data_IF_100824202101
#
_entry.id   IF_100824202101
#
_cell.length_a   1.000
_cell.length_b   1.000
_cell.length_c   1.000
_cell.angle_alpha   90.00
_cell.angle_beta   90.00
_cell.angle_gamma   90.00
#
_symmetry.space_group_name_H-M   'P 1'
#
loop_
_entity.id
_entity.type
_entity.pdbx_description
1 polymer ?
#
# COMPACT_ATOMS: atom_id res chain seq x y z
N UNK A 1 1.90 33.64 -15.11
CA UNK A 1 2.56 32.45 -14.39
C UNK A 1 2.64 32.67 -12.87
N UNK A 2 1.57 32.89 -12.29
CA UNK A 2 1.89 33.19 -10.53
C UNK A 2 2.38 31.86 -10.11
N UNK A 3 3.56 31.36 -9.89
CA UNK A 3 3.58 29.66 -8.96
C UNK A 3 3.58 29.57 -7.41
N UNK A 4 2.33 29.91 -6.87
CA UNK A 4 2.06 29.87 -5.59
C UNK A 4 2.78 28.85 -5.25
N UNK A 5 3.10 27.32 -5.74
CA UNK A 5 3.35 25.81 -4.55
C UNK A 5 4.43 25.13 -5.73
N UNK A 6 5.24 24.61 -5.55
CA UNK A 6 6.12 23.67 -5.90
C UNK A 6 6.05 22.65 -5.04
N UNK A 7 6.32 21.23 -5.68
CA UNK A 7 6.18 19.85 -4.97
C UNK A 7 7.49 18.93 -5.69
N UNK A 8 7.83 18.54 -5.36
CA UNK A 8 9.37 17.61 -6.04
C UNK A 8 9.21 16.18 -5.43
N UNK A 9 8.70 15.36 -6.52
CA UNK A 9 8.46 13.95 -5.90
C UNK A 9 9.26 13.05 -6.67
N UNK A 10 9.30 12.21 -6.23
CA UNK A 10 9.82 10.70 -6.63
C UNK A 10 8.88 9.80 -6.94
N UNK A 11 8.14 9.27 -8.18
CA UNK A 11 7.32 8.22 -8.23
C UNK A 11 8.28 6.68 -8.53
N UNK A 12 7.11 5.73 -7.70
CA UNK A 12 7.95 4.30 -7.68
C UNK A 12 6.52 3.65 -7.52
N UNK A 13 7.39 2.16 -7.76
CA UNK A 13 6.01 0.94 -7.45
C UNK A 13 6.66 0.11 -6.75
N UNK A 14 6.28 -1.24 -6.21
CA UNK A 14 6.43 -2.08 -5.70
C UNK A 14 5.56 -3.34 -6.01
N UNK A 15 5.88 -4.33 -6.99
CA UNK A 15 4.87 -5.16 -7.52
C UNK A 15 3.63 -4.65 -8.15
N UNK A 16 4.10 -3.62 -8.89
CA UNK A 16 2.69 -2.80 -9.66
C UNK A 16 1.78 -1.73 -8.32
N UNK A 17 2.21 -1.62 -7.18
CA UNK A 17 1.72 -0.89 -5.95
C UNK A 17 2.25 0.47 -6.32
N UNK A 18 1.63 1.60 -6.85
CA UNK A 18 2.18 2.93 -7.34
C UNK A 18 2.51 3.74 -6.14
N UNK A 19 3.49 4.42 -6.00
CA UNK A 19 3.26 5.60 -4.87
C UNK A 19 4.17 6.79 -4.95
N UNK A 20 3.82 7.70 -5.09
CA UNK A 20 4.42 9.41 -4.77
C UNK A 20 4.99 9.59 -4.07
N UNK A 21 6.16 9.70 -3.55
CA UNK A 21 7.01 10.31 -2.57
C UNK A 21 7.21 11.58 -2.78
N UNK A 22 6.67 12.73 -1.79
CA UNK A 22 7.30 13.94 -1.52
C UNK A 22 8.46 14.29 -0.50
N UNK A 23 9.32 14.63 -1.71
CA UNK A 23 10.51 14.71 -0.96
C UNK A 23 10.57 16.35 -0.34
N UNK A 24 9.98 17.62 -1.65
CA UNK A 24 10.14 18.55 -1.05
C UNK A 24 8.49 19.09 -1.56
N UNK A 25 8.26 19.96 -0.64
CA UNK A 25 7.05 20.78 -0.70
C UNK A 25 6.67 21.92 -0.04
N UNK A 26 5.58 22.90 -0.47
CA UNK A 26 5.16 24.11 0.46
C UNK A 26 4.30 23.23 1.51
N UNK A 27 4.23 22.06 1.98
CA UNK A 27 4.05 21.60 2.74
C UNK A 27 4.39 21.66 4.37
N UNK A 28 4.13 22.42 5.16
CA UNK A 28 4.45 22.75 6.57
C UNK A 28 4.18 21.69 7.73
N UNK A 29 5.13 20.76 7.82
CA UNK A 29 4.69 19.32 8.78
C UNK A 29 5.10 19.74 9.85
N UNK A 30 5.70 20.74 10.67
CA UNK A 30 6.65 20.90 11.84
C UNK A 30 6.36 20.46 13.29
N UNK A 31 5.32 19.35 13.40
CA UNK A 31 5.02 19.48 14.75
C UNK A 31 6.13 17.97 15.19
N UNK A 32 6.46 18.22 16.05
CA UNK A 32 7.46 17.00 16.69
C UNK A 32 6.84 15.98 16.73
N UNK A 33 5.78 15.60 17.46
CA UNK A 33 4.58 14.40 17.01
C UNK A 33 4.17 13.82 15.86
N UNK A 34 4.37 12.92 15.13
CA UNK A 34 3.62 12.41 13.82
C UNK A 34 2.46 12.48 13.57
N UNK A 35 1.36 12.24 14.55
CA UNK A 35 0.30 11.68 14.68
C UNK A 35 -0.29 13.52 14.76
N UNK A 36 0.01 14.59 15.59
CA UNK A 36 -0.49 15.83 15.02
C UNK A 36 -0.05 16.48 12.99
N UNK A 37 0.74 15.91 13.24
CA UNK A 37 1.65 16.22 11.45
C UNK A 37 1.06 15.42 11.15
N UNK A 38 0.31 14.06 11.17
CA UNK A 38 -1.00 13.65 10.51
C UNK A 38 -1.91 13.71 10.37
N UNK A 39 -3.13 14.27 11.42
CA UNK A 39 -4.13 15.04 11.31
C UNK A 39 -4.31 15.88 10.66
N UNK A 40 -3.16 16.96 10.98
CA UNK A 40 -2.87 17.95 9.93
C UNK A 40 -2.99 18.13 8.34
N UNK A 41 -2.11 16.99 7.90
CA UNK A 41 -1.75 16.05 6.23
C UNK A 41 -3.61 16.00 6.17
N UNK A 42 -4.27 15.35 6.75
CA UNK A 42 -5.31 14.80 6.78
C UNK A 42 -6.99 15.89 6.45
N UNK A 43 -6.71 17.28 7.62
CA UNK A 43 -7.23 18.16 7.21
C UNK A 43 -7.17 19.22 6.74
N UNK A 44 -5.80 19.82 6.72
CA UNK A 44 -5.36 20.86 6.49
C UNK A 44 -4.88 21.09 4.91
N UNK A 45 -4.47 20.42 3.80
CA UNK A 45 -3.83 19.67 2.98
C UNK A 45 -4.81 18.95 1.59
N UNK A 46 -5.98 19.21 1.77
CA UNK A 46 -6.50 18.24 1.03
C UNK A 46 -6.63 18.70 -0.35
N UNK A 47 -6.37 19.87 -1.16
CA UNK A 47 -6.24 20.22 -2.06
C UNK A 47 -4.63 19.66 -2.71
N UNK A 48 -3.64 19.88 -1.82
CA UNK A 48 -2.67 19.20 -2.40
C UNK A 48 -2.35 17.78 -2.64
N UNK A 49 -3.08 17.26 -1.81
CA UNK A 49 -3.65 15.42 -1.60
C UNK A 49 -4.38 15.30 -3.24
N UNK A 50 -5.26 16.37 -3.70
CA UNK A 50 -5.94 16.09 -4.96
C UNK A 50 -5.06 16.68 -6.03
N UNK A 51 -4.50 17.47 -5.76
CA UNK A 51 -3.21 18.19 -6.86
C UNK A 51 -2.25 17.01 -7.11
N UNK A 52 -2.21 16.02 -6.16
CA UNK A 52 -1.03 15.39 -6.41
C UNK A 52 -1.49 13.87 -6.99
N UNK A 53 -2.50 13.35 -6.53
CA UNK A 53 -3.20 11.97 -6.78
C UNK A 53 -4.07 11.99 -7.68
N UNK A 54 -4.67 13.02 -7.94
CA UNK A 54 -5.84 12.71 -9.33
C UNK A 54 -5.03 13.29 -10.70
N UNK A 55 -5.75 12.74 -11.74
CA UNK A 55 -5.68 13.01 -13.41
C UNK A 55 -5.77 14.81 -13.15
N UNK A 56 -4.98 15.08 -13.76
CA UNK A 56 -3.92 14.45 -15.21
C UNK A 56 -2.60 14.45 -14.22
N UNK A 57 -2.48 14.62 -13.50
CA UNK A 57 -1.28 14.27 -12.51
C UNK A 57 -0.92 13.15 -11.70
N UNK A 58 -1.47 12.38 -11.56
CA UNK A 58 -1.70 10.99 -10.85
C UNK A 58 -3.00 10.12 -11.62
N UNK A 59 -3.00 9.35 -10.78
CA UNK A 59 -4.17 8.42 -11.06
C UNK A 59 -4.91 7.52 -9.54
N UNK A 60 -6.50 7.02 -9.76
CA UNK A 60 -6.83 6.52 -8.87
C UNK A 60 -6.06 5.40 -7.99
N UNK A 61 -5.34 4.46 -8.25
CA UNK A 61 -3.74 3.83 -7.71
C UNK A 61 -2.98 4.07 -7.43
N UNK A 62 -2.52 5.34 -6.71
CA UNK A 62 -1.44 6.04 -6.66
C UNK A 62 -1.51 6.53 -4.84
N UNK A 63 -1.04 6.11 -4.79
CA UNK A 63 -0.50 6.27 -3.07
C UNK A 63 0.49 7.21 -2.92
N UNK A 64 0.12 8.32 -2.16
CA UNK A 64 1.05 9.07 -1.39
C UNK A 64 1.77 9.31 -0.12
N UNK A 65 3.09 9.43 -0.39
CA UNK A 65 3.95 9.96 1.04
C UNK A 65 4.61 10.79 1.12
N UNK A 66 4.76 11.44 2.40
CA UNK A 66 5.35 12.37 2.60
C UNK A 66 6.64 12.22 3.56
N UNK A 67 7.67 12.65 3.08
CA UNK A 67 9.00 11.96 4.53
C UNK A 67 9.44 13.63 5.38
N UNK A 68 9.32 13.42 6.28
CA UNK A 68 9.95 14.25 7.42
C UNK A 68 10.74 14.05 8.42
N UNK A 69 11.35 15.04 9.32
CA UNK A 69 12.17 14.10 9.88
C UNK A 69 11.37 13.83 10.95
N UNK A 70 12.41 13.35 11.81
CA UNK A 70 11.76 12.03 13.15
C UNK A 70 12.77 12.29 14.17
N UNK A 71 12.49 12.13 15.02
CA UNK A 71 13.47 12.20 16.49
C UNK A 71 13.81 10.62 17.04
N UNK A 72 12.67 9.69 16.01
CA UNK A 72 12.95 8.57 16.86
C UNK A 72 13.43 7.32 15.73
N UNK A 73 13.50 7.81 14.50
CA UNK A 73 13.86 7.06 13.25
C UNK A 73 14.42 7.59 12.46
N UNK A 74 15.28 7.22 11.45
CA UNK A 74 15.81 7.53 10.20
C UNK A 74 15.17 8.93 9.59
N UNK A 75 14.11 8.47 9.21
CA UNK A 75 13.50 9.10 8.35
C UNK A 75 11.67 9.03 9.38
N UNK A 76 10.40 9.86 8.93
CA UNK A 76 9.20 9.76 9.02
C UNK A 76 8.47 9.89 7.83
N UNK A 77 7.59 8.67 7.91
CA UNK A 77 6.57 8.36 6.75
C UNK A 77 5.17 9.17 7.22
N UNK A 78 4.23 9.97 6.32
CA UNK A 78 2.61 10.35 6.91
C UNK A 78 2.49 10.17 5.10
N UNK A 79 1.16 9.23 4.94
CA UNK A 79 0.55 8.21 4.32
C UNK A 79 -0.79 9.29 4.09
N UNK A 80 -1.06 9.33 2.70
CA UNK A 80 -2.02 10.21 2.25
C UNK A 80 -2.69 9.39 0.83
N UNK A 81 -3.97 8.50 0.52
CA UNK A 81 -4.89 8.45 0.00
C UNK A 81 -6.28 8.75 -0.83
N UNK A 82 -6.40 8.79 -1.77
CA UNK A 82 -7.74 8.87 -2.20
C UNK A 82 -8.92 8.71 -1.19
N UNK A 83 -8.79 7.29 -0.26
CA UNK A 83 -9.65 7.21 0.68
C UNK A 83 -9.06 7.62 2.12
N UNK A 84 -9.89 8.36 2.98
CA UNK A 84 -8.92 8.82 3.71
C UNK A 84 -8.73 8.14 4.88
N UNK A 85 -9.43 6.81 5.46
CA UNK A 85 -9.51 6.21 6.02
C UNK A 85 -8.05 4.87 5.92
N UNK A 86 -7.15 5.28 4.62
CA UNK A 86 -6.16 4.47 4.26
C UNK A 86 -4.62 5.60 4.38
N UNK A 87 -4.49 5.44 5.48
CA UNK A 87 -3.04 6.10 6.10
C UNK A 87 -1.87 5.63 6.20
N UNK A 88 -2.10 4.07 6.52
CA UNK A 88 -0.75 3.16 6.08
C UNK A 88 -0.68 2.18 5.29
N UNK A 89 0.71 2.09 4.21
CA UNK A 89 0.87 0.76 3.62
C UNK A 89 1.86 0.19 3.83
N UNK A 90 2.16 -0.58 4.21
CA UNK A 90 3.67 -1.87 3.78
C UNK A 90 4.19 -1.40 2.62
N UNK A 91 3.85 -1.59 1.19
CA UNK A 91 4.13 -0.86 0.11
C UNK A 91 5.37 0.41 0.59
N UNK A 92 4.57 1.68 0.95
CA UNK A 92 5.67 2.50 1.04
C UNK A 92 6.81 2.69 2.05
N UNK A 93 6.95 1.41 2.79
CA UNK A 93 8.02 1.33 3.56
C UNK A 93 9.39 1.29 2.54
N UNK A 94 8.72 0.03 1.87
CA UNK A 94 9.73 -0.45 0.23
C UNK A 94 9.89 0.49 -0.20
N UNK A 95 8.77 1.44 -0.94
CA UNK A 95 9.08 2.02 -2.23
C UNK A 95 9.92 3.62 -1.56
N UNK A 96 9.33 4.23 -0.35
CA UNK A 96 10.15 5.08 -0.19
C UNK A 96 11.46 5.35 0.50
N UNK A 97 12.50 4.35 1.61
CA UNK A 97 13.10 3.47 1.49
C UNK A 97 14.46 3.59 0.17
N UNK A 98 13.88 2.52 -0.68
CA UNK A 98 14.19 2.78 -2.46
C UNK A 98 14.61 3.95 -3.12
N UNK A 99 13.68 4.76 -3.17
CA UNK A 99 13.55 6.24 -3.65
C UNK A 99 14.35 6.65 -3.27
N UNK A 100 14.80 7.19 -1.43
CA UNK A 100 15.42 8.15 -0.77
C UNK A 100 17.07 7.52 -1.30
N UNK A 101 17.21 6.12 -1.00
CA UNK A 101 19.08 6.01 -1.36
C UNK A 101 19.38 6.14 -2.80
N UNK A 102 18.34 5.34 -3.35
CA UNK A 102 18.59 5.30 -5.27
C UNK A 102 19.21 6.96 -5.50
N UNK A 103 18.16 8.26 -4.68
CA UNK A 103 18.24 9.13 -5.64
C UNK A 103 19.33 10.08 -4.14
N UNK A 104 19.63 9.87 -3.44
CA UNK A 104 20.62 10.32 -2.56
C UNK A 104 19.86 11.28 -1.43
N UNK A 105 18.78 10.99 -1.52
CA UNK A 105 18.33 11.87 -0.14
C UNK A 105 18.43 11.27 1.43
N UNK A 106 18.73 9.87 1.25
CA UNK A 106 19.12 9.25 2.61
C UNK A 106 20.48 8.73 1.98
N UNK A 107 21.76 9.03 3.40
CA UNK A 107 23.05 8.45 3.18
C UNK A 107 22.38 7.08 3.09
N UNK A 108 23.33 6.10 2.66
CA UNK A 108 23.77 4.39 3.33
C UNK A 108 24.73 4.27 3.81
N UNK A 109 23.68 3.33 5.21
CA UNK A 109 24.20 2.87 6.38
C UNK A 109 25.22 1.63 6.13
N UNK A 110 26.28 1.57 6.92
CA UNK A 110 27.46 0.27 6.80
C UNK A 110 26.45 -0.84 7.28
N UNK A 111 25.53 -1.04 8.35
CA UNK A 111 24.46 -2.11 8.96
C UNK A 111 23.37 -2.31 7.78
N UNK A 112 23.14 -1.59 6.74
CA UNK A 112 21.73 -1.68 5.90
C UNK A 112 20.78 -1.37 6.32
N UNK A 113 20.72 -1.26 7.67
CA UNK A 113 19.21 -0.86 8.57
C UNK A 113 18.88 0.31 9.06
N UNK A 114 17.88 0.72 8.79
CA UNK A 114 16.73 1.84 8.53
C UNK A 114 15.57 1.83 9.65
N UNK A 115 15.23 2.96 10.15
CA UNK A 115 14.11 2.94 11.32
C UNK A 115 13.23 3.92 10.26
N UNK A 116 12.07 3.77 10.07
CA UNK A 116 11.06 3.93 10.01
C UNK A 116 9.48 4.72 10.11
N UNK A 117 9.48 5.70 11.35
CA UNK A 117 8.65 6.18 11.94
C UNK A 117 7.00 6.68 11.01
N UNK A 118 6.30 6.11 11.35
CA UNK A 118 4.91 5.82 11.38
C UNK A 118 3.54 6.18 11.95
N UNK A 119 2.61 6.43 11.95
CA UNK A 119 1.87 6.64 12.66
C UNK A 119 1.04 5.20 13.58
N UNK A 120 1.62 4.41 13.27
CA UNK A 120 1.79 2.71 13.43
C UNK A 120 2.70 2.30 14.05
N UNK A 121 3.59 3.03 14.22
CA UNK A 121 5.05 3.10 15.01
C UNK A 121 6.20 2.82 14.69
N UNK A 122 7.26 2.71 14.65
CA UNK A 122 8.63 2.40 13.89
C UNK A 122 9.11 0.91 13.61
N UNK A 123 9.02 0.87 12.47
CA UNK A 123 9.38 -0.17 11.62
C UNK A 123 10.82 -0.19 11.37
N UNK A 124 11.82 -1.39 11.48
CA UNK A 124 13.07 -1.60 10.98
C UNK A 124 12.60 -2.15 10.11
N UNK A 125 13.60 -1.49 8.83
CA UNK A 125 13.83 -2.61 7.03
C UNK A 125 15.17 -2.59 7.17
N UNK A 126 15.27 -3.41 6.19
CA UNK A 126 16.74 -4.47 5.70
C UNK A 126 17.12 -3.43 4.28
N UNK A 127 18.14 -3.42 4.37
CA UNK A 127 17.79 -2.86 2.68
C UNK A 127 19.48 -3.97 2.26
N UNK A 128 19.04 -4.38 0.91
CA UNK A 128 20.16 -4.96 0.19
C UNK A 128 20.62 -4.15 -1.17
N UNK A 129 21.81 -3.78 -1.11
CA UNK A 129 22.09 -2.79 -2.14
C UNK A 129 23.57 -3.30 -3.10
N UNK A 130 23.36 -3.36 -4.29
CA UNK A 130 24.63 -3.93 -5.67
C UNK A 130 24.76 -2.46 -6.04
N UNK A 131 26.24 -2.54 -6.12
CA UNK A 131 26.46 -0.80 -6.92
C UNK A 131 25.89 0.73 -6.16
N UNK A 132 24.81 1.30 -6.87
CA UNK A 132 23.94 2.37 -5.85
C UNK A 132 22.28 1.76 -5.74
N UNK A 133 22.31 0.74 -6.57
CA UNK A 133 21.00 -0.08 -6.55
C UNK A 133 20.26 -0.62 -5.63
N UNK A 134 18.79 -0.06 -4.72
CA UNK A 134 18.45 -1.12 -4.33
C UNK A 134 17.88 -1.92 -4.41
N UNK A 135 18.40 -3.53 -3.92
CA UNK A 135 18.06 -4.89 -4.72
C UNK A 135 17.14 -5.35 -4.05
N UNK A 136 17.24 -4.98 -3.07
CA UNK A 136 15.94 -5.91 -1.65
C UNK A 136 15.52 -5.21 -0.64
N UNK A 137 14.49 -5.13 -0.06
CA UNK A 137 14.05 -4.32 1.38
C UNK A 137 13.19 -5.35 1.77
N UNK A 138 13.59 -5.38 3.08
CA UNK A 138 12.73 -7.22 4.16
C UNK A 138 12.24 -5.94 5.12
N UNK A 139 11.38 -6.51 5.55
CA UNK A 139 10.91 -5.96 7.25
C UNK A 139 10.22 -6.62 7.96
N UNK A 140 8.94 -6.81 8.92
CA UNK A 140 8.56 -7.62 9.17
C UNK A 140 7.13 -6.93 9.63
N UNK A 141 5.89 -7.60 9.81
CA UNK A 141 4.70 -7.08 9.47
C UNK A 141 4.43 -7.10 11.14
N UNK A 142 3.07 -6.50 11.21
CA UNK A 142 2.47 -6.38 12.74
C UNK A 142 1.93 -7.54 12.48
N UNK A 143 1.03 -7.80 13.74
CA UNK A 143 0.26 -9.14 14.10
C UNK A 143 -0.84 -9.27 13.04
N UNK A 144 -1.37 -10.59 12.49
CA UNK A 144 -2.67 -10.64 11.67
C UNK A 144 -3.41 -11.76 12.69
N UNK A 145 -4.70 -11.97 12.35
CA UNK A 145 -5.90 -13.01 12.96
C UNK A 145 -6.87 -13.40 11.92
N UNK A 146 -7.23 -14.56 12.27
CA UNK A 146 -8.52 -14.52 11.88
C UNK A 146 -9.60 -14.41 13.50
N UNK A 147 -10.64 -13.45 12.59
CA UNK A 147 -11.88 -12.71 13.38
C UNK A 147 -12.09 -14.03 13.36
N UNK A 148 -13.06 -14.49 11.78
CA UNK A 148 -14.18 -14.94 11.49
C UNK A 148 -13.95 -16.29 10.56
N UNK A 149 -14.43 -17.37 10.44
CA UNK A 149 -14.35 -18.19 9.03
C UNK A 149 -15.61 -18.82 8.93
N UNK A 150 -16.44 -18.90 7.75
CA UNK A 150 -17.80 -19.74 7.56
C UNK A 150 -17.47 -20.37 5.99
N UNK A 151 -18.30 -20.86 5.55
CA UNK A 151 -18.27 -21.67 4.40
C UNK A 151 -18.13 -20.81 3.24
N UNK A 152 -18.44 -19.40 3.16
CA UNK A 152 -18.33 -18.37 2.01
C UNK A 152 -17.62 -17.79 2.16
N UNK A 153 -17.08 -16.84 3.13
CA UNK A 153 -16.10 -16.32 3.50
C UNK A 153 -14.80 -16.55 4.62
N UNK A 154 -13.57 -16.00 5.07
CA UNK A 154 -13.17 -15.64 6.11
C UNK A 154 -12.69 -14.00 6.09
N UNK A 155 -12.58 -13.60 7.51
CA UNK A 155 -12.71 -12.40 7.81
C UNK A 155 -11.26 -12.28 8.61
N UNK A 156 -10.12 -11.60 8.15
CA UNK A 156 -8.85 -11.36 8.95
C UNK A 156 -8.76 -10.29 8.79
N UNK A 157 -8.16 -9.84 10.38
CA UNK A 157 -7.60 -8.49 10.86
C UNK A 157 -6.10 -8.53 10.63
N UNK A 158 -5.04 -7.70 9.78
CA UNK A 158 -3.98 -7.15 9.77
C UNK A 158 -3.63 -5.93 10.52
N UNK A 159 -2.20 -6.02 10.91
CA UNK A 159 -1.91 -5.22 12.12
C UNK A 159 -3.07 -4.01 13.13
N UNK A 160 -4.25 -5.13 14.14
CA UNK A 160 -4.84 -4.35 14.89
C UNK A 160 -5.88 -3.60 14.36
N UNK A 161 -5.99 -3.24 12.89
CA UNK A 161 -6.79 -1.64 12.54
C UNK A 161 -7.60 -2.82 10.77
N UNK A 162 -6.72 -3.11 10.28
CA UNK A 162 -7.36 -3.50 8.40
C UNK A 162 -7.85 -4.64 8.79
N UNK A 163 -9.46 -4.62 8.23
CA UNK A 163 -10.52 -5.79 8.36
C UNK A 163 -10.01 -6.21 6.49
N UNK A 164 -9.71 -7.90 6.48
CA UNK A 164 -10.11 -7.82 4.95
C UNK A 164 -11.19 -9.31 4.85
N UNK A 165 -12.44 -9.23 4.17
CA UNK A 165 -13.03 -10.18 3.86
C UNK A 165 -12.63 -11.23 2.23
N UNK A 166 -12.34 -12.01 2.69
CA UNK A 166 -11.63 -12.95 1.95
C UNK A 166 -12.85 -13.92 1.51
N UNK A 167 -13.05 -14.04 -0.03
CA UNK A 167 -13.82 -15.05 -1.11
C UNK A 167 -13.04 -15.96 -1.39
N UNK A 168 -13.45 -17.13 -1.67
CA UNK A 168 -13.05 -18.10 -2.72
C UNK A 168 -13.38 -17.44 -4.22
N UNK A 169 -12.93 -18.00 -5.38
CA UNK A 169 -13.03 -18.02 -6.45
C UNK A 169 -14.50 -17.82 -6.88
N UNK A 170 -15.87 -17.51 -7.45
CA UNK A 170 -16.73 -17.79 -7.54
C UNK A 170 -16.78 -18.94 -9.11
N UNK A 171 -17.95 -20.04 -8.89
CA UNK A 171 -17.58 -20.45 -10.07
C UNK A 171 -18.12 -20.05 -11.87
N UNK A 172 -18.61 -18.63 -11.20
CA UNK A 172 -18.85 -17.81 -12.94
C UNK A 172 -17.78 -17.17 -13.43
N UNK A 173 -16.63 -17.16 -12.08
CA UNK A 173 -15.06 -16.41 -12.98
C UNK A 173 -14.08 -17.46 -13.35
N UNK A 174 -13.85 -17.75 -14.30
CA UNK A 174 -13.04 -18.78 -14.63
C UNK A 174 -11.71 -18.77 -14.07
N UNK A 175 -11.46 -17.71 -13.63
CA UNK A 175 -9.90 -17.38 -13.33
C UNK A 175 -9.56 -15.70 -13.02
N UNK A 176 -8.54 -15.33 -11.77
CA UNK A 176 -8.30 -14.00 -11.98
C UNK A 176 -7.16 -13.42 -12.71
N UNK A 177 -7.69 -13.22 -13.78
CA UNK A 177 -6.86 -12.62 -15.32
C UNK A 177 -7.32 -12.06 -15.89
N UNK A 178 -6.95 -10.90 -16.60
CA UNK A 178 -7.28 -9.98 -17.36
C UNK A 178 -8.04 -10.05 -18.51
N UNK A 179 -8.49 -11.09 -19.09
CA UNK A 179 -9.15 -11.72 -20.08
C UNK A 179 -10.40 -11.63 -19.25
N UNK A 180 -10.91 -11.64 -17.89
CA UNK A 180 -11.95 -11.95 -17.37
C UNK A 180 -11.92 -10.35 -16.48
N UNK A 181 -11.57 -9.18 -16.34
CA UNK A 181 -11.22 -8.35 -15.23
C UNK A 181 -13.22 -7.80 -15.64
N UNK A 182 -13.48 -7.65 -16.68
CA UNK A 182 -14.76 -6.79 -16.70
C UNK A 182 -15.98 -7.55 -15.41
N UNK A 183 -15.77 -9.58 -15.19
CA UNK A 183 -16.89 -9.95 -14.91
C UNK A 183 -15.90 -9.58 -13.38
N UNK A 184 -14.72 -9.76 -13.35
CA UNK A 184 -14.13 -9.45 -12.17
C UNK A 184 -14.55 -8.06 -11.57
N UNK A 185 -14.34 -7.43 -11.80
CA UNK A 185 -15.06 -5.70 -11.33
C UNK A 185 -16.22 -5.73 -10.69
N UNK A 186 -16.72 -6.29 -11.97
CA UNK A 186 -18.49 -6.26 -11.29
C UNK A 186 -18.48 -7.54 -10.35
N UNK A 187 -18.29 -7.93 -9.81
CA UNK A 187 -18.05 -8.94 -8.65
C UNK A 187 -18.43 -8.50 -7.69
N UNK A 188 -16.68 -8.43 -7.50
CA UNK A 188 -16.10 -7.11 -6.41
C UNK A 188 -16.66 -6.09 -5.98
N UNK A 189 -17.47 -4.93 -6.85
CA UNK A 189 -18.46 -3.86 -6.71
C UNK A 189 -19.13 -4.72 -5.73
N UNK A 190 -20.24 -5.89 -6.64
CA UNK A 190 -21.68 -6.40 -6.00
C UNK A 190 -20.92 -6.56 -4.43
N UNK A 191 -20.13 -7.40 -4.31
CA UNK A 191 -19.42 -7.78 -3.05
C UNK A 191 -19.14 -6.47 -1.86
N UNK A 192 -18.60 -5.59 -2.49
CA UNK A 192 -18.40 -4.43 -1.64
C UNK A 192 -19.47 -3.57 -1.45
N UNK A 193 -20.50 -3.41 -2.11
CA UNK A 193 -21.56 -2.88 -2.35
C UNK A 193 -22.35 -3.39 -0.84
N UNK A 194 -22.81 -4.85 -0.78
CA UNK A 194 -23.26 -5.60 -0.01
C UNK A 194 -22.60 -5.95 1.42
N UNK A 195 -21.54 -5.78 1.56
CA UNK A 195 -20.67 -5.32 2.64
C UNK A 195 -20.95 -3.93 3.67
N UNK A 196 -21.03 -3.19 2.30
CA UNK A 196 -21.19 -1.63 3.20
C UNK A 196 -23.11 -1.94 3.32
N UNK A 197 -23.81 -2.26 2.93
CA UNK A 197 -24.90 -1.83 3.29
C UNK A 197 -25.38 -2.99 4.58
N UNK A 198 -24.89 -3.91 4.72
CA UNK A 198 -25.09 -4.61 6.27
C UNK A 198 -24.05 -3.58 7.18
N UNK A 199 -24.13 -2.21 6.45
CA UNK A 199 -22.53 -2.02 7.92
C UNK A 199 -21.85 -2.65 8.50
N UNK A 200 -20.82 -3.72 7.14
CA UNK A 200 -20.05 -4.33 7.95
C UNK A 200 -18.48 -3.29 7.86
N UNK A 201 -17.51 -3.45 8.71
CA UNK A 201 -16.52 -2.66 8.86
C UNK A 201 -15.59 -3.00 8.37
N UNK A 202 -14.81 -2.85 7.06
CA UNK A 202 -13.91 -3.31 6.65
C UNK A 202 -13.16 -2.68 6.32
N UNK A 203 -11.77 -3.38 5.36
CA UNK A 203 -10.40 -2.06 4.99
C UNK A 203 -10.63 -3.03 2.97
N UNK A 204 -10.41 -3.93 2.87
CA UNK A 204 -10.90 -4.36 1.36
C UNK A 204 -12.03 -5.74 1.55
N UNK A 205 -11.89 -6.05 0.24
CA UNK A 205 -12.74 -7.57 -0.17
C UNK A 205 -11.77 -8.14 -0.99
N UNK A 206 -10.94 -9.51 -0.87
CA UNK A 206 -9.91 -10.32 -1.57
C UNK A 206 -10.70 -11.47 -2.12
N UNK A 207 -10.91 -11.45 -3.30
CA UNK A 207 -10.60 -12.98 -4.04
C UNK A 207 -10.10 -13.57 -3.97
N UNK A 208 -9.45 -15.16 -3.72
CA UNK A 208 -8.95 -15.86 -3.91
C UNK A 208 -8.76 -17.24 -5.15
N UNK A 209 -7.81 -17.47 -5.58
CA UNK A 209 -7.70 -18.49 -6.75
C UNK A 209 -6.77 -19.43 -6.10
N UNK A 210 -6.99 -20.65 -5.57
CA UNK A 210 -5.74 -21.88 -5.28
C UNK A 210 -5.03 -22.43 -6.58
N UNK A 211 -3.69 -21.87 -6.86
CA UNK A 211 -2.91 -22.14 -7.64
C UNK A 211 -2.21 -23.51 -7.71
N UNK A 212 -1.78 -23.50 -6.47
CA UNK A 212 -0.76 -24.91 -5.63
C UNK A 212 -0.72 -24.72 -4.15
N UNK A 213 0.19 -25.66 -3.44
CA UNK A 213 -0.09 -25.40 -2.22
C UNK A 213 0.72 -24.11 -1.09
N UNK A 214 1.17 -23.22 -1.96
CA UNK A 214 1.88 -21.89 -1.47
C UNK A 214 1.70 -21.54 -2.46
N UNK A 215 0.65 -21.21 -3.19
CA UNK A 215 0.56 -20.13 -4.46
C UNK A 215 -0.95 -19.90 -4.43
N UNK A 216 -1.13 -18.74 -4.77
CA UNK A 216 -2.27 -18.39 -5.11
C UNK A 216 -2.42 -17.36 -6.17
N UNK A 217 -3.55 -16.88 -6.31
CA UNK A 217 -3.46 -15.44 -7.29
C UNK A 217 -5.06 -14.43 -6.76
N UNK A 218 -4.48 -13.43 -6.38
CA UNK A 218 -5.62 -12.55 -5.60
C UNK A 218 -5.76 -11.58 -6.41
N UNK A 219 -7.40 -10.68 -6.35
CA UNK A 219 -7.41 -9.69 -6.70
C UNK A 219 -8.22 -8.72 -5.29
N UNK A 220 -7.41 -7.88 -4.80
CA UNK A 220 -7.87 -6.67 -3.56
C UNK A 220 -9.28 -5.85 -4.06
N UNK A 221 -9.79 -5.68 -3.88
CA UNK A 221 -11.16 -4.34 -4.04
C UNK A 221 -11.41 -3.59 -2.89
N UNK A 222 -10.97 -2.55 -2.90
CA UNK A 222 -11.34 -1.45 -1.82
C UNK A 222 -12.75 -0.73 -1.42
N UNK A 223 -13.29 -0.60 -0.65
CA UNK A 223 -14.12 -0.08 -0.18
C UNK A 223 -15.28 0.71 -1.24
N UNK A 224 -14.87 1.31 -2.31
CA UNK A 224 -15.48 2.00 -3.14
C UNK A 224 -15.75 0.69 -4.56
N UNK A 225 -15.07 -0.27 -4.39
CA UNK A 225 -15.06 -1.86 -5.56
C UNK A 225 -13.90 -1.07 -6.56
N UNK A 226 -12.97 -0.20 -6.36
CA UNK A 226 -11.65 -0.26 -6.96
C UNK A 226 -10.97 -1.05 -6.70
N UNK A 227 -9.83 -1.65 -8.06
CA UNK A 227 -9.05 -2.53 -7.94
C UNK A 227 -7.87 -2.42 -7.62
N UNK A 228 -7.31 -3.31 -6.36
CA UNK A 228 -5.46 -2.38 -6.24
C UNK A 228 -4.78 -3.62 -7.51
N UNK A 229 -4.13 -2.50 -7.75
CA UNK A 229 -3.41 -3.47 -9.02
C UNK A 229 -2.14 -4.14 -9.12
N UNK A 230 -2.15 -4.59 -7.72
CA UNK A 230 -0.62 -5.43 -6.76
C UNK A 230 -1.47 -6.44 -6.44
N UNK A 231 -0.24 -7.47 -6.33
CA UNK A 231 -1.00 -8.55 -4.93
C UNK A 231 -1.55 -7.94 -3.42
N UNK A 232 -1.05 -6.87 -3.33
CA UNK A 232 -0.60 -6.20 -1.97
C UNK A 232 -0.25 -6.73 -0.95
N UNK A 233 0.48 -6.33 0.04
CA UNK A 233 1.37 -6.74 0.85
C UNK A 233 0.44 -6.83 2.13
N UNK A 234 -0.65 -6.38 2.54
CA UNK A 234 -1.73 -6.56 3.67
C UNK A 234 -2.59 -7.84 3.30
N UNK A 235 -3.05 -7.81 1.72
CA UNK A 235 -3.76 -8.58 1.25
C UNK A 235 -3.29 -10.14 1.15
N UNK A 236 -1.71 -10.29 0.77
CA UNK A 236 -0.65 -11.02 1.16
C UNK A 236 -0.94 -11.86 2.51
N UNK A 237 -0.72 -10.98 3.64
CA UNK A 237 -0.59 -11.31 5.20
C UNK A 237 -1.90 -11.92 5.03
N UNK A 238 -3.51 -10.94 4.80
CA UNK A 238 -4.23 -11.92 5.19
C UNK A 238 -4.66 -13.34 4.63
N UNK A 239 -4.30 -13.32 3.10
CA UNK A 239 -4.78 -14.86 2.95
C UNK A 239 -3.46 -15.72 3.43
N UNK A 240 -2.11 -15.62 3.97
CA UNK A 240 -1.55 -16.25 4.72
C UNK A 240 -1.82 -16.46 6.05
N UNK A 241 -2.52 -15.15 6.68
CA UNK A 241 -2.81 -15.87 8.15
C UNK A 241 -4.00 -16.61 7.64
N UNK A 242 -5.41 -16.31 7.12
CA UNK A 242 -6.65 -17.43 6.62
C UNK A 242 -5.76 -19.14 6.21
N UNK A 243 -5.00 -19.07 4.92
CA UNK A 243 -4.57 -19.98 4.53
C UNK A 243 -3.75 -20.98 6.33
N UNK A 244 -2.80 -20.26 6.89
CA UNK A 244 -2.49 -20.85 8.05
C UNK A 244 -3.39 -21.12 9.25
N UNK A 245 -4.75 -20.78 9.11
CA UNK A 245 -5.71 -21.25 9.82
C UNK A 245 -6.01 -22.95 9.26
N UNK A 246 -5.83 -23.06 8.26
CA UNK A 246 -6.83 -24.27 7.46
C UNK A 246 -5.59 -25.21 7.46
N UNK A 247 -4.22 -24.97 6.87
CA UNK A 247 -3.25 -26.17 6.74
C UNK A 247 -1.59 -25.42 7.24
N UNK A 248 -0.51 -25.73 7.36
CA UNK A 248 0.61 -25.25 8.01
C UNK A 248 0.75 -25.34 6.48
N UNK A 249 1.74 -23.86 6.27
CA UNK A 249 2.38 -22.58 5.26
C UNK A 249 3.27 -22.28 5.54
N UNK A 250 4.70 -22.44 5.68
CA UNK A 250 5.96 -21.52 6.28
C UNK A 250 5.72 -20.11 5.11
N UNK A 251 5.72 -20.47 3.70
CA UNK A 251 5.34 -19.65 2.96
C UNK A 251 4.52 -19.40 1.76
N UNK A 252 3.96 -18.24 1.46
CA UNK A 252 2.90 -18.13 0.45
C UNK A 252 3.37 -17.01 -0.38
N UNK A 253 3.34 -17.59 -1.04
CA UNK A 253 2.76 -16.34 -2.72
C UNK A 253 1.89 -15.86 -3.38
N UNK A 254 1.59 -14.51 -3.36
CA UNK A 254 0.25 -13.96 -3.71
C UNK A 254 0.86 -13.71 -5.09
N UNK A 255 0.33 -13.70 -6.42
CA UNK A 255 0.15 -13.89 -7.95
C UNK A 255 -0.70 -12.03 -7.82
N UNK A 256 -0.71 -11.23 -8.51
CA UNK A 256 -1.79 -10.61 -9.29
C UNK A 256 -2.57 -10.93 -10.60
N UNK A 257 -3.60 -10.05 -10.82
CA UNK A 257 -4.10 -9.96 -12.17
C UNK A 257 -2.87 -9.99 -13.02
N UNK A 258 -2.09 -9.14 -13.20
CA UNK A 258 -1.06 -8.37 -13.80
C UNK A 258 0.58 -9.30 -13.95
N UNK A 259 -0.03 -10.50 -13.58
CA UNK A 259 1.23 -11.62 -12.94
C UNK A 259 2.61 -11.08 -12.14
N UNK A 260 2.34 -9.95 -11.09
CA UNK A 260 3.00 -9.34 -10.40
C UNK A 260 2.93 -10.44 -8.79
N UNK A 261 4.42 -10.37 -8.32
CA UNK A 261 4.24 -11.36 -7.08
C UNK A 261 4.57 -10.75 -5.56
N UNK A 262 4.20 -11.43 -4.72
CA UNK A 262 4.44 -11.16 -3.55
C UNK A 262 5.10 -12.38 -2.39
N UNK A 263 6.09 -12.69 -1.68
CA UNK A 263 5.89 -13.79 -1.25
C UNK A 263 5.92 -13.49 0.29
N UNK A 264 5.11 -13.80 1.05
CA UNK A 264 5.31 -13.70 2.75
C UNK A 264 6.03 -15.22 3.40
N UNK A 265 6.67 -14.74 4.63
CA UNK A 265 7.35 -15.91 5.09
C UNK A 265 6.75 -15.56 6.80
N UNK A 266 6.23 -17.06 7.32
CA UNK A 266 5.40 -16.83 8.30
C UNK A 266 6.54 -16.26 9.47
N UNK A 267 6.69 -15.84 10.29
CA UNK A 267 7.69 -16.25 11.75
C UNK A 267 7.05 -16.98 12.46
N UNK A 268 8.09 -18.32 12.95
CA UNK A 268 7.13 -19.16 14.29
C UNK A 268 7.31 -18.31 15.54
N UNK A 269 6.48 -18.67 16.34
CA UNK A 269 6.79 -18.00 18.20
C UNK A 269 6.00 -17.00 18.15
N UNK A 270 5.59 -16.23 16.54
CA UNK A 270 4.97 -14.98 16.76
C UNK A 270 3.32 -15.34 16.49
N UNK A 271 2.59 -14.21 17.38
CA UNK A 271 1.25 -13.43 16.88
C UNK A 271 0.96 -13.27 15.86
N UNK A 272 1.36 -14.28 14.78
CA UNK A 272 0.88 -14.44 13.29
C UNK A 272 1.44 -13.06 12.60
N UNK A 273 3.16 -13.10 12.95
CA UNK A 273 3.53 -12.20 11.76
C UNK A 273 4.47 -12.60 10.81
N UNK A 274 4.82 -12.10 9.76
CA UNK A 274 5.13 -12.04 8.54
C UNK A 274 6.74 -11.32 8.21
N UNK A 275 7.30 -12.25 7.47
CA UNK A 275 9.04 -11.52 6.92
C UNK A 275 8.30 -11.38 5.74
N UNK A 276 8.50 -9.95 4.82
CA UNK A 276 8.37 -9.70 3.18
C UNK A 276 9.49 -9.25 3.37
N UNK A 277 10.30 -9.83 1.97
CA UNK A 277 11.14 -9.32 0.94
C UNK A 277 10.37 -8.31 -0.21
N UNK A 278 10.76 -7.38 -0.85
CA UNK A 278 10.48 -7.05 -2.21
C UNK A 278 11.49 -6.30 -2.41
N UNK A 279 11.54 -5.89 -3.82
CA UNK A 279 12.14 -4.53 -4.81
C UNK A 279 11.14 -3.54 -4.97
N UNK A 280 11.51 -2.48 -4.40
CA UNK A 280 10.63 -1.01 -4.89
C UNK A 280 11.72 -0.58 -6.41
N UNK A 281 10.71 -0.01 -6.90
CA UNK A 281 11.48 0.51 -8.37
C UNK A 281 11.12 1.89 -8.61
N UNK A 282 12.08 3.07 -8.86
CA UNK A 282 11.93 4.40 -9.30
C UNK A 282 11.40 4.48 -10.50
N UNK A 283 10.30 4.77 -10.90
CA UNK A 283 9.57 5.08 -11.92
C UNK A 283 9.96 6.61 -13.10
N UNK A 284 10.03 7.82 -12.11
CA UNK A 284 10.21 8.92 -12.37
C UNK A 284 10.32 9.75 -11.28
N UNK A 285 11.13 11.00 -11.50
CA UNK A 285 11.21 12.41 -10.54
C UNK A 285 10.41 13.71 -11.38
N UNK A 286 9.49 14.35 -10.92
CA UNK A 286 8.71 15.41 -10.89
C UNK A 286 9.24 16.39 -10.01
N UNK A 287 8.42 17.74 -11.02
CA UNK A 287 8.84 18.74 -10.19
C UNK A 287 6.89 19.33 -10.72
N UNK A 288 5.64 19.24 -9.66
CA UNK A 288 4.70 19.55 -9.96
C UNK A 288 4.75 21.09 -9.62
N UNK A 289 3.94 21.90 -10.63
CA UNK A 289 3.44 23.32 -10.39
C UNK A 289 2.06 23.70 -10.44
N UNK A 290 1.89 24.23 -8.86
CA UNK A 290 0.24 24.29 -8.60
C UNK A 290 0.45 25.92 -9.39
N UNK A 291 -0.77 25.95 -10.09
CA UNK A 291 -1.15 27.27 -11.10
C UNK A 291 -2.31 27.90 -10.65
N UNK A 292 -2.64 28.94 -10.23
CA UNK A 292 -4.03 29.67 -10.34
C UNK A 292 -4.86 29.48 -10.69
N UNK A 293 -4.06 29.44 -12.26
CA UNK A 293 -5.52 30.05 -13.21
C UNK A 293 -5.43 28.27 -14.09
N UNK A 294 -5.04 27.49 -13.47
CA UNK A 294 -5.29 26.02 -14.11
C UNK A 294 -7.10 26.23 -13.73
N UNK A 295 -7.70 25.35 -14.89
CA UNK A 295 -9.52 25.64 -14.73
C UNK A 295 -9.46 24.16 -14.05
N UNK A 296 -8.53 23.16 -13.19
CA UNK A 296 -8.60 21.79 -12.79
C UNK A 296 -7.46 22.01 -11.90
N UNK A 297 -7.36 22.73 -11.01
CA UNK A 297 -6.41 23.13 -9.66
C UNK A 297 -5.88 21.74 -8.71
N UNK A 298 -7.20 21.10 -8.73
CA UNK A 298 -7.19 19.89 -7.74
C UNK A 298 -7.12 18.47 -8.74
N UNK A 299 -7.34 18.44 -10.17
CA UNK A 299 -7.54 17.63 -10.51
C UNK A 299 -9.11 16.76 -10.70
N UNK A 300 -9.42 15.58 -11.35
CA UNK A 300 -10.35 14.86 -11.82
C UNK A 300 -9.89 13.20 -11.62
N UNK A 301 -11.23 12.48 -11.04
CA UNK A 301 -10.77 10.96 -10.79
C UNK A 301 -12.07 10.45 -11.95
N UNK A 302 -11.64 9.72 -12.71
CA UNK A 302 -12.65 9.17 -13.51
C UNK A 302 -12.69 7.73 -12.93
N UNK A 303 -13.95 7.22 -12.38
CA UNK A 303 -14.69 5.95 -11.87
C UNK A 303 -15.11 4.87 -12.44
#
# INVERSE_FOLDING_TARGET
>A
MDMEKMFTTIDTHVAGEAFRIVVQASIVLNETDILQNNKRLQSDFQHEKYFLLNEPRGHRGMNGCIVTPSDKADIAILFFHHDHDQQFKYGGLVTTITALIETGNLAKKVNNEYKIETIQGVYTVSVSTEENEVTSVSFESDSSRLIEQTKDYSLVEVDGLRNYYIYPLPNLIPSLQVDHLATIMQYGKELTEQLQATRRIFTGVILVEPLSKNRVRSVTFEKDGSIVRSPGMDSTFAIHTDTLSRRKVEELTNISIVDSQLTSRFIPDSSSKFKMEATGFVTGMHQFVYDVDDPLPDGFLLK
#
